data_IF_871764051547
#
_entry.id   IF_871764051547
#
_cell.length_a   1.000
_cell.length_b   1.000
_cell.length_c   1.000
_cell.angle_alpha   90.00
_cell.angle_beta   90.00
_cell.angle_gamma   90.00
#
_symmetry.space_group_name_H-M   'P 1'
#
loop_
_entity.id
_entity.type
_entity.pdbx_description
1 polymer ?
#
# COMPACT_ATOMS: atom_id res chain seq x y z
N UNK A 1 -13.32 8.89 -9.64
CA UNK A 1 -12.71 9.80 -10.42
C UNK A 1 -12.79 11.53 -10.69
N UNK A 2 -13.79 12.23 -10.58
CA UNK A 2 -13.99 13.47 -10.39
C UNK A 2 -13.88 14.18 -9.03
N UNK A 3 -14.30 13.21 -8.15
CA UNK A 3 -13.70 13.12 -6.64
C UNK A 3 -12.48 13.90 -6.39
N UNK A 4 -11.83 12.55 -6.60
CA UNK A 4 -9.94 12.62 -6.56
C UNK A 4 -9.22 13.78 -7.26
N UNK A 5 -9.83 14.47 -8.78
CA UNK A 5 -9.46 15.29 -9.54
C UNK A 5 -9.70 16.63 -8.53
N UNK A 6 -10.97 16.68 -7.98
CA UNK A 6 -11.33 17.64 -7.54
C UNK A 6 -10.29 17.75 -5.98
N UNK A 7 -10.07 17.11 -5.33
CA UNK A 7 -9.15 17.57 -4.43
C UNK A 7 -7.65 17.38 -4.62
N UNK A 8 -7.13 16.70 -5.84
CA UNK A 8 -5.86 16.83 -6.20
C UNK A 8 -6.08 18.88 -6.58
N UNK A 9 -6.79 19.08 -7.16
CA UNK A 9 -7.14 20.79 -7.47
C UNK A 9 -7.07 21.38 -6.33
N UNK A 10 -7.65 21.50 -5.41
CA UNK A 10 -7.93 21.98 -4.33
C UNK A 10 -7.15 21.76 -2.87
N UNK A 11 -6.62 20.81 -2.87
CA UNK A 11 -5.83 20.57 -1.21
C UNK A 11 -4.33 19.76 -1.13
N UNK A 12 -4.15 19.43 -2.87
CA UNK A 12 -2.98 18.11 -3.15
C UNK A 12 -1.88 19.06 -3.66
N UNK A 13 -0.46 19.34 -3.41
CA UNK A 13 1.09 19.46 -3.80
C UNK A 13 0.69 19.71 -5.41
N UNK A 14 0.60 20.13 -5.96
CA UNK A 14 0.40 20.76 -7.68
C UNK A 14 1.50 19.91 -8.18
N UNK A 15 2.56 19.66 -8.01
CA UNK A 15 3.52 19.15 -8.56
C UNK A 15 3.69 17.39 -8.04
N UNK A 16 2.39 16.81 -7.63
CA UNK A 16 2.95 15.33 -6.78
C UNK A 16 2.36 14.44 -8.03
N UNK A 17 1.54 15.21 -9.31
CA UNK A 17 1.24 14.26 -10.45
C UNK A 17 3.24 13.78 -10.98
N UNK A 18 4.47 14.49 -10.60
CA UNK A 18 5.39 13.89 -10.94
C UNK A 18 6.22 13.41 -10.05
N UNK A 19 5.42 12.59 -9.02
CA UNK A 19 6.28 12.30 -8.26
C UNK A 19 5.85 10.47 -8.15
N UNK A 20 7.19 9.90 -7.84
CA UNK A 20 6.79 8.62 -7.60
C UNK A 20 6.37 8.38 -5.93
N UNK A 21 5.95 7.21 -6.01
CA UNK A 21 5.33 6.73 -4.15
C UNK A 21 6.49 7.24 -3.24
N UNK A 22 8.20 6.78 -3.40
CA UNK A 22 8.69 7.45 -2.46
C UNK A 22 8.95 8.89 -2.10
N UNK A 23 8.57 9.82 -2.94
CA UNK A 23 8.51 11.10 -3.21
C UNK A 23 7.72 11.83 -2.58
N UNK A 24 5.99 11.34 -2.77
CA UNK A 24 5.18 11.53 -1.88
C UNK A 24 5.23 11.13 -0.74
N UNK A 25 5.92 10.03 0.11
CA UNK A 25 5.56 9.69 1.31
C UNK A 25 6.79 10.26 2.00
N UNK A 26 8.15 10.76 1.44
CA UNK A 26 8.97 12.16 2.02
C UNK A 26 8.57 13.37 2.14
N UNK A 27 7.28 14.12 1.33
CA UNK A 27 6.54 14.96 2.12
C UNK A 27 5.89 14.48 3.39
N UNK A 28 5.73 13.69 2.99
CA UNK A 28 4.73 13.51 4.87
C UNK A 28 5.96 13.08 5.91
N UNK A 29 7.06 12.36 5.54
CA UNK A 29 8.16 12.66 6.51
C UNK A 29 8.82 13.41 6.80
N UNK A 30 8.89 14.81 5.93
CA UNK A 30 9.25 16.14 6.39
C UNK A 30 8.21 16.77 7.05
N UNK A 31 7.01 16.43 7.43
CA UNK A 31 5.95 17.17 7.51
C UNK A 31 5.07 18.41 6.65
N UNK A 32 5.79 18.24 5.89
CA UNK A 32 5.70 19.16 4.29
C UNK A 32 3.66 18.84 4.42
N UNK A 33 3.08 17.46 4.43
CA UNK A 33 1.91 16.77 4.59
C UNK A 33 1.19 16.78 5.29
N UNK A 34 -0.11 16.73 6.02
CA UNK A 34 -0.87 16.33 7.13
C UNK A 34 -1.10 15.21 7.46
N UNK A 35 -1.86 14.73 6.07
CA UNK A 35 -1.55 12.93 5.89
C UNK A 35 -1.21 12.36 4.54
N UNK A 36 -1.04 11.24 4.55
CA UNK A 36 -0.78 10.22 3.48
C UNK A 36 -1.52 9.01 3.47
N UNK A 37 -2.02 8.66 2.46
CA UNK A 37 -2.35 7.23 2.08
C UNK A 37 -1.59 6.16 2.58
N UNK A 38 -1.13 5.50 3.08
CA UNK A 38 -0.10 4.51 3.41
C UNK A 38 -0.07 3.48 4.56
N UNK A 39 0.85 2.62 5.54
CA UNK A 39 0.94 1.75 5.97
C UNK A 39 2.42 2.07 7.01
N UNK A 40 1.98 1.63 8.31
CA UNK A 40 3.63 1.72 9.34
C UNK A 40 4.89 2.25 8.87
N UNK A 41 5.06 2.15 7.73
CA UNK A 41 6.42 2.68 6.67
C UNK A 41 6.76 4.16 7.19
N UNK A 42 5.82 4.48 7.71
CA UNK A 42 5.58 6.18 7.89
C UNK A 42 6.81 6.50 9.23
N UNK A 43 6.24 5.77 10.31
CA UNK A 43 7.23 5.77 11.27
C UNK A 43 8.50 5.85 11.38
N UNK A 44 9.30 4.77 10.34
CA UNK A 44 10.27 4.47 10.19
C UNK A 44 10.91 5.69 8.97
N UNK A 45 10.08 6.04 8.04
CA UNK A 45 10.35 7.75 7.11
C UNK A 45 10.53 8.90 8.58
N UNK A 46 10.05 8.99 9.53
CA UNK A 46 9.63 9.63 10.02
C UNK A 46 11.09 9.96 10.84
N UNK A 47 11.22 8.89 11.52
CA UNK A 47 12.38 8.85 13.00
C UNK A 47 13.68 9.24 11.70
N UNK A 48 13.68 8.78 10.70
CA UNK A 48 14.53 8.97 9.69
C UNK A 48 15.10 10.38 9.00
N UNK A 49 13.79 10.92 8.97
CA UNK A 49 14.37 12.55 7.92
C UNK A 49 13.79 13.59 9.15
N UNK A 50 12.84 13.37 10.08
CA UNK A 50 12.54 14.31 10.79
C UNK A 50 11.59 13.55 12.43
N UNK A 51 12.68 13.15 13.38
CA UNK A 51 12.80 12.27 14.29
C UNK A 51 11.47 13.19 15.41
N UNK A 52 11.45 14.71 15.54
CA UNK A 52 10.98 15.22 16.27
C UNK A 52 9.43 15.63 16.14
N UNK A 53 8.81 14.76 14.92
CA UNK A 53 7.73 14.82 14.67
C UNK A 53 6.90 13.39 15.24
N UNK A 54 7.68 12.40 15.71
CA UNK A 54 7.51 10.86 15.85
C UNK A 54 6.20 10.78 16.87
N UNK A 55 6.18 11.78 17.81
CA UNK A 55 5.00 11.67 18.73
C UNK A 55 3.97 12.33 17.98
N UNK A 56 3.61 13.03 17.25
CA UNK A 56 2.76 13.72 16.45
C UNK A 56 2.07 12.68 15.43
N UNK A 57 2.63 11.23 15.36
CA UNK A 57 1.93 11.24 14.06
C UNK A 57 1.12 9.63 14.75
N UNK A 58 -0.36 9.13 14.27
CA UNK A 58 -0.62 8.17 14.27
C UNK A 58 -1.67 7.64 12.94
N UNK A 59 -2.32 6.34 12.83
CA UNK A 59 -3.06 5.75 11.66
C UNK A 59 -4.58 6.05 12.04
N UNK A 60 -5.27 6.21 11.34
CA UNK A 60 -6.70 6.25 10.82
C UNK A 60 -7.29 5.86 9.92
N UNK A 61 -8.80 5.27 10.11
CA UNK A 61 -9.51 4.64 9.30
C UNK A 61 -9.81 6.04 7.84
N UNK A 62 -9.46 5.32 6.75
CA UNK A 62 -9.83 6.12 5.13
C UNK A 62 -11.23 7.16 5.40
N UNK A 63 -10.85 8.32 5.18
CA UNK A 63 -11.93 8.86 4.95
C UNK A 63 -13.06 8.47 4.74
N UNK A 64 -14.48 8.95 5.08
CA UNK A 64 -15.86 8.65 4.15
C UNK A 64 -16.33 10.08 3.14
N UNK A 65 -17.04 9.56 2.81
CA UNK A 65 -17.61 11.04 2.14
C UNK A 65 -19.15 11.47 3.05
N UNK A 66 -19.58 10.35 3.66
CA UNK A 66 -20.61 10.46 4.62
C UNK A 66 -20.44 9.65 5.77
N UNK A 67 -20.58 10.15 7.42
CA UNK A 67 -20.87 8.90 7.83
C UNK A 67 -21.36 7.67 8.21
N UNK A 68 -22.36 8.02 7.49
CA UNK A 68 -23.55 6.81 7.30
C UNK A 68 -23.13 5.90 6.31
N UNK A 69 -22.10 6.12 5.60
CA UNK A 69 -21.22 5.23 4.59
C UNK A 69 -20.36 3.99 5.32
N UNK A 70 -20.26 3.00 4.53
CA UNK A 70 -19.67 1.68 5.04
C UNK A 70 -18.03 1.76 5.40
N UNK A 71 -17.30 1.46 6.12
CA UNK A 71 -15.76 1.69 6.18
C UNK A 71 -15.65 0.53 5.15
N UNK A 72 -14.65 0.71 4.01
CA UNK A 72 -14.05 0.17 2.99
C UNK A 72 -12.66 0.28 2.91
N UNK A 73 -12.13 -0.95 3.06
CA UNK A 73 -10.38 -0.98 2.92
C UNK A 73 -10.02 -0.32 1.77
N UNK A 74 -8.76 -0.36 1.60
CA UNK A 74 -8.16 0.30 0.28
C UNK A 74 -6.88 -0.62 -0.15
N UNK A 75 -6.19 -0.67 -0.82
CA UNK A 75 -5.25 -0.98 -1.59
C UNK A 75 -4.38 -1.94 -0.67
N UNK A 76 -4.36 -3.10 -0.64
CA UNK A 76 -3.60 -3.80 0.65
C UNK A 76 -2.45 -5.04 -0.33
N UNK A 77 -1.41 -4.34 -0.04
CA UNK A 77 0.13 -4.84 -0.85
C UNK A 77 0.77 -6.12 -0.13
N UNK A 78 0.89 -7.18 -0.75
CA UNK A 78 1.53 -7.87 -0.56
C UNK A 78 2.52 -8.44 -1.11
N UNK A 79 3.72 -9.21 0.15
CA UNK A 79 5.33 -9.15 -0.52
C UNK A 79 5.41 -10.73 -0.64
N UNK A 80 4.69 -11.47 -1.94
CA UNK A 80 5.13 -13.29 -2.28
C UNK A 80 6.45 -13.09 -1.62
N UNK A 81 7.01 -14.48 -0.86
CA UNK A 81 8.44 -14.92 -1.30
C UNK A 81 7.85 -16.46 -2.32
N UNK A 82 8.48 -16.15 -3.64
CA UNK A 82 8.59 -17.61 -4.33
C UNK A 82 10.01 -18.40 -4.63
N UNK A 83 10.04 -19.42 -4.69
CA UNK A 83 11.05 -20.09 -5.44
C UNK A 83 10.52 -20.69 -7.40
N UNK A 84 11.55 -19.86 -7.66
CA UNK A 84 11.35 -20.49 -9.26
C UNK A 84 11.62 -21.44 -9.84
N UNK A 85 10.58 -22.11 -10.66
CA UNK A 85 10.60 -23.34 -11.16
C UNK A 85 11.81 -23.71 -11.93
N UNK A 86 12.51 -22.46 -12.33
CA UNK A 86 14.21 -22.83 -13.37
C UNK A 86 15.07 -21.96 -12.07
N UNK A 87 15.12 -22.45 -10.98
CA UNK A 87 16.39 -21.97 -10.19
C UNK A 87 17.34 -23.19 -10.35
N UNK A 88 18.48 -22.99 -9.90
CA UNK A 88 19.54 -24.08 -9.90
C UNK A 88 19.38 -24.09 -8.94
N UNK A 89 18.95 -24.04 -7.64
CA UNK A 89 19.15 -24.25 -6.20
C UNK A 89 17.57 -23.89 -5.76
N UNK A 90 16.71 -25.01 -6.29
CA UNK A 90 15.31 -24.65 -5.19
C UNK A 90 15.54 -25.53 -4.04
N UNK A 91 16.17 -26.39 -3.84
CA UNK A 91 16.30 -26.66 -2.44
C UNK A 91 17.04 -25.72 -1.28
N UNK A 92 18.06 -25.01 -1.83
CA UNK A 92 18.19 -23.90 -1.26
C UNK A 92 17.24 -22.37 -0.65
N UNK A 93 17.02 -22.07 -1.85
CA UNK A 93 15.44 -21.51 -1.75
C UNK A 93 14.34 -22.09 -0.82
N UNK A 94 13.97 -22.98 -1.21
CA UNK A 94 13.58 -23.59 0.08
C UNK A 94 13.80 -23.61 1.73
N UNK A 95 14.47 -24.07 1.64
CA UNK A 95 15.54 -23.80 2.86
C UNK A 95 15.85 -22.92 3.48
N UNK A 96 16.04 -21.84 2.76
CA UNK A 96 16.09 -20.58 3.12
C UNK A 96 14.44 -19.91 3.74
N UNK A 97 13.69 -20.25 3.06
CA UNK A 97 11.91 -20.14 3.39
C UNK A 97 11.73 -20.36 4.64
N UNK A 98 11.81 -21.80 4.83
CA UNK A 98 11.58 -22.22 6.02
C UNK A 98 12.19 -21.98 7.27
N UNK A 99 13.49 -21.32 7.43
CA UNK A 99 14.48 -20.57 8.17
C UNK A 99 13.81 -19.09 8.26
N UNK A 100 13.34 -18.49 7.43
CA UNK A 100 12.79 -17.44 7.38
C UNK A 100 11.73 -17.14 8.12
N UNK A 101 11.00 -18.16 7.72
CA UNK A 101 9.48 -18.37 8.53
C UNK A 101 9.48 -19.02 10.01
N UNK A 102 10.60 -19.18 10.50
CA UNK A 102 10.51 -19.99 11.96
C UNK A 102 9.94 -18.72 13.01
N UNK A 103 9.51 -18.80 13.96
CA UNK A 103 9.02 -18.01 14.84
C UNK A 103 10.07 -16.79 14.71
N UNK A 104 11.21 -17.54 15.55
CA UNK A 104 11.86 -16.32 15.77
C UNK A 104 12.59 -15.23 15.03
N UNK A 105 12.97 -16.18 13.38
CA UNK A 105 13.80 -14.98 12.82
C UNK A 105 12.74 -14.51 12.09
N UNK A 106 11.43 -14.99 11.76
CA UNK A 106 10.27 -13.76 11.12
C UNK A 106 10.22 -12.54 12.21
N UNK A 107 9.91 -12.87 13.75
CA UNK A 107 9.70 -12.07 14.68
C UNK A 107 10.69 -10.97 13.86
N UNK A 108 11.96 -11.45 14.00
CA UNK A 108 13.25 -10.67 14.00
C UNK A 108 13.43 -9.50 12.49
N UNK A 109 12.45 -10.67 11.50
CA UNK A 109 12.28 -9.82 10.28
C UNK A 109 11.33 -9.04 10.46
N UNK A 110 9.92 -9.15 10.57
CA UNK A 110 9.14 -8.08 11.36
C UNK A 110 9.40 -6.52 11.86
N UNK A 111 10.65 -7.18 12.90
CA UNK A 111 11.19 -6.19 14.31
C UNK A 111 12.30 -4.99 12.95
N UNK A 112 12.43 -5.74 12.02
CA UNK A 112 13.29 -4.47 11.34
C UNK A 112 12.36 -3.54 10.51
N UNK A 113 11.19 -3.77 10.45
CA UNK A 113 10.20 -2.65 10.04
C UNK A 113 8.63 -2.95 11.13
N UNK A 114 8.87 -2.37 12.46
CA UNK A 114 7.40 -2.95 13.49
C UNK A 114 6.32 -1.62 12.66
N UNK A 115 5.49 -2.14 13.07
CA UNK A 115 3.82 -2.04 12.38
C UNK A 115 3.95 -2.01 10.94
N UNK A 116 5.10 -1.63 9.95
CA UNK A 116 4.88 -1.20 8.54
C UNK A 116 4.82 -2.62 7.72
N UNK A 117 5.57 -3.48 8.40
CA UNK A 117 5.58 -5.44 7.86
C UNK A 117 4.02 -5.64 9.25
N UNK A 118 3.40 -5.89 8.28
CA UNK A 118 2.30 -7.09 9.27
C UNK A 118 2.89 -8.34 9.65
N UNK A 119 2.40 -9.16 10.19
CA UNK A 119 2.59 -10.83 10.58
C UNK A 119 1.18 -11.19 9.81
N UNK A 120 1.73 -12.17 8.73
CA UNK A 120 1.21 -13.09 8.10
C UNK A 120 0.54 -14.76 8.04
N UNK A 121 1.60 -14.66 9.17
CA UNK A 121 1.20 -15.86 9.97
C UNK A 121 0.60 -16.10 11.13
N UNK A 122 -0.51 -17.28 11.13
CA UNK A 122 -1.19 -17.26 12.49
C UNK A 122 -0.19 -17.33 13.68
N UNK A 123 -1.03 -16.68 14.81
CA UNK A 123 -0.45 -17.04 15.78
C UNK A 123 0.92 -15.98 16.13
N UNK A 124 1.49 -15.51 15.07
CA UNK A 124 2.92 -14.47 15.20
C UNK A 124 2.38 -13.48 15.85
N UNK A 125 1.05 -12.50 15.66
CA UNK A 125 0.40 -11.43 16.31
C UNK A 125 0.50 -11.39 17.83
N UNK A 126 0.30 -12.97 18.29
CA UNK A 126 -0.04 -13.01 19.75
C UNK A 126 1.10 -13.66 20.55
N UNK A 127 2.19 -13.85 19.88
CA UNK A 127 3.31 -14.15 20.59
C UNK A 127 3.75 -12.87 21.43
N UNK A 128 4.29 -13.50 22.55
CA UNK A 128 5.36 -12.33 23.64
C UNK A 128 6.39 -11.85 22.60
N UNK A 129 7.08 -12.29 22.03
CA UNK A 129 8.58 -11.97 21.03
C UNK A 129 7.74 -10.94 19.68
N UNK A 130 6.75 -11.12 19.48
CA UNK A 130 6.34 -9.97 18.61
C UNK A 130 5.80 -8.58 19.40
N UNK A 131 4.86 -8.65 20.68
CA UNK A 131 4.43 -8.20 21.18
C UNK A 131 5.70 -7.03 21.99
N UNK A 132 6.64 -7.57 22.65
CA UNK A 132 8.01 -6.93 23.38
C UNK A 132 8.36 -5.88 22.39
N UNK A 133 8.42 -5.44 21.38
CA UNK A 133 9.06 -4.38 20.43
C UNK A 133 8.53 -2.99 20.97
N UNK A 134 9.43 -2.24 21.20
CA UNK A 134 8.72 -1.14 21.99
C UNK A 134 8.08 -0.10 20.88
N UNK A 135 8.46 0.47 19.62
CA UNK A 135 7.56 0.42 18.54
C UNK A 135 6.22 0.00 18.45
N UNK A 136 6.25 -1.26 18.18
CA UNK A 136 4.58 -2.11 18.21
C UNK A 136 4.29 -1.39 19.40
N UNK A 137 4.22 -1.40 20.47
CA UNK A 137 3.96 -0.84 21.97
C UNK A 137 3.27 1.04 22.05
N UNK A 138 4.35 1.63 21.35
CA UNK A 138 4.21 3.06 20.78
C UNK A 138 2.52 3.25 20.63
N UNK A 139 3.03 2.28 18.89
CA UNK A 139 2.35 2.43 17.60
C UNK A 139 0.72 1.47 17.92
N UNK A 140 1.00 1.21 18.65
CA UNK A 140 -0.32 0.25 18.96
C UNK A 140 -1.96 0.76 18.32
N UNK A 141 -2.10 1.79 18.63
CA UNK A 141 -3.50 2.04 18.24
C UNK A 141 -3.05 2.02 16.24
N UNK A 142 -2.06 2.36 15.82
CA UNK A 142 -1.74 2.41 14.51
C UNK A 142 -1.73 0.82 13.84
N UNK A 143 -1.54 0.23 14.59
CA UNK A 143 -1.38 -1.05 14.04
C UNK A 143 -2.41 -1.81 14.12
N UNK A 144 -3.43 -1.73 15.01
CA UNK A 144 -5.02 -1.81 15.28
C UNK A 144 -5.42 -1.72 13.59
N UNK A 145 -5.48 -0.19 13.80
CA UNK A 145 -6.17 0.66 12.60
C UNK A 145 -5.47 -0.39 11.25
N UNK A 146 -4.71 -0.18 10.92
CA UNK A 146 -3.85 -0.75 10.01
C UNK A 146 -3.76 -2.44 9.36
N UNK A 147 -3.82 -3.21 10.53
CA UNK A 147 -4.67 -4.49 10.59
C UNK A 147 -5.92 -4.70 10.34
N UNK A 148 -6.63 -4.29 10.60
CA UNK A 148 -8.17 -3.95 9.98
C UNK A 148 -8.52 -3.32 8.86
N UNK A 149 -7.83 -2.62 8.46
CA UNK A 149 -7.72 -1.97 6.78
C UNK A 149 -7.12 -2.98 5.77
N UNK A 150 -6.43 -3.43 6.72
CA UNK A 150 -5.62 -4.78 5.56
C UNK A 150 -6.73 -6.18 5.23
N UNK A 151 -7.21 -6.13 6.30
CA UNK A 151 -8.87 -6.86 6.44
C UNK A 151 -10.00 -6.93 5.64
N UNK A 152 -10.12 -5.67 5.42
CA UNK A 152 -11.43 -5.28 4.76
C UNK A 152 -10.58 -4.68 3.23
N UNK A 153 -9.36 -4.97 3.03
CA UNK A 153 -8.77 -4.25 1.26
C UNK A 153 -8.61 -5.45 0.33
N UNK A 154 -7.87 -5.12 -0.56
CA UNK A 154 -7.66 -6.05 -1.89
C UNK A 154 -6.52 -5.53 -2.51
N UNK A 155 -5.39 -6.26 -2.81
CA UNK A 155 -4.61 -5.67 -4.01
C UNK A 155 -5.63 -5.49 -5.70
N UNK A 156 -5.10 -4.42 -5.77
CA UNK A 156 -5.20 -3.93 -7.34
C UNK A 156 -5.86 -5.13 -8.48
N UNK A 157 -7.36 -5.38 -8.58
CA UNK A 157 -7.87 -6.16 -9.40
C UNK A 157 -7.76 -7.92 -8.86
N UNK A 158 -8.00 -7.52 -7.70
CA UNK A 158 -7.62 -8.89 -6.73
C UNK A 158 -8.55 -8.91 -6.37
N UNK A 159 -10.29 -8.13 -5.86
CA UNK A 159 -11.11 -8.00 -5.55
C UNK A 159 -12.13 -9.35 -6.10
N UNK A 160 -11.78 -10.17 -6.86
CA UNK A 160 -12.35 -11.49 -7.23
C UNK A 160 -11.51 -12.37 -7.70
N UNK A 161 -10.32 -12.59 -6.42
CA UNK A 161 -9.20 -13.40 -6.53
C UNK A 161 -7.95 -13.15 -7.77
N UNK A 162 -6.78 -13.65 -7.85
CA UNK A 162 -5.38 -13.67 -8.49
C UNK A 162 -6.14 -13.88 -9.75
N UNK A 163 -5.66 -12.84 -11.10
CA UNK A 163 -5.89 -13.24 -12.42
C UNK A 163 -4.38 -12.26 -13.33
N UNK A 164 -4.31 -12.88 -14.58
CA UNK A 164 -3.30 -12.53 -15.21
C UNK A 164 -3.67 -11.44 -15.65
N UNK A 165 -5.16 -11.06 -15.68
CA UNK A 165 -5.43 -9.39 -15.62
C UNK A 165 -5.44 -8.76 -14.68
N UNK A 166 -5.13 -9.11 -13.52
CA UNK A 166 -4.85 -8.44 -12.50
C UNK A 166 -3.72 -8.00 -12.42
N UNK A 167 -2.75 -8.61 -12.92
CA UNK A 167 -1.31 -8.20 -13.19
C UNK A 167 -0.92 -7.37 -14.21
N UNK A 168 -2.05 -7.28 -15.38
CA UNK A 168 -1.74 -6.07 -16.41
C UNK A 168 -2.52 -5.00 -15.95
N UNK A 169 -3.43 -5.08 -15.08
CA UNK A 169 -3.95 -3.65 -14.60
C UNK A 169 -3.10 -2.37 -14.18
N UNK A 170 -2.09 -3.24 -13.06
CA UNK A 170 -0.82 -2.45 -12.28
C UNK A 170 0.37 -2.09 -13.23
N UNK A 171 0.76 -2.95 -14.10
CA UNK A 171 2.02 -2.50 -14.91
C UNK A 171 1.86 -1.56 -16.27
N UNK A 172 0.79 -1.47 -16.86
CA UNK A 172 0.43 -0.30 -18.18
C UNK A 172 0.28 0.92 -17.43
N UNK A 173 0.09 1.52 -16.25
CA UNK A 173 0.26 2.83 -15.96
C UNK A 173 -1.11 3.55 -16.77
N UNK A 174 -2.35 2.83 -17.32
CA UNK A 174 -3.34 3.10 -18.00
C UNK A 174 -4.09 4.48 -16.90
N UNK A 175 -4.41 3.44 -15.60
CA UNK A 175 -5.04 4.90 -14.68
C UNK A 175 -4.55 5.65 -14.34
N UNK A 176 -3.38 6.07 -14.53
CA UNK A 176 -2.48 6.65 -14.14
C UNK A 176 -2.21 7.95 -15.39
N UNK A 177 -1.98 6.75 -16.27
CA UNK A 177 -2.40 8.20 -17.75
C UNK A 177 -3.45 8.79 -18.06
N UNK A 178 -4.57 8.43 -17.56
CA UNK A 178 -5.99 8.74 -17.17
C UNK A 178 -6.38 10.02 -16.25
N UNK A 179 -5.79 9.98 -15.50
CA UNK A 179 -5.40 10.87 -14.16
C UNK A 179 -4.56 12.11 -14.70
N UNK A 180 -3.62 11.59 -15.67
CA UNK A 180 -2.23 12.51 -16.25
C UNK A 180 -3.17 13.15 -17.15
N UNK A 181 -3.98 13.00 -17.99
CA UNK A 181 -4.81 13.57 -19.02
C UNK A 181 -5.79 14.54 -18.82
N UNK A 182 -6.52 14.08 -17.44
CA UNK A 182 -7.79 15.10 -17.13
C UNK A 182 -7.01 16.32 -16.34
N UNK A 183 -5.91 16.12 -15.88
CA UNK A 183 -5.23 17.15 -15.15
C UNK A 183 -5.03 18.37 -15.67
N UNK A 184 -3.55 17.39 -17.12
CA UNK A 184 -2.49 18.21 -17.42
C UNK A 184 -3.65 18.82 -19.10
N UNK A 185 -4.27 18.59 -19.63
CA UNK A 185 -4.84 18.44 -20.93
C UNK A 185 -6.53 18.87 -20.89
N UNK A 186 -6.90 18.81 -19.30
CA UNK A 186 -8.15 19.14 -19.04
C UNK A 186 -9.25 18.56 -19.66
N UNK A 187 -9.10 17.12 -19.87
CA UNK A 187 -10.20 16.02 -20.45
C UNK A 187 -11.26 15.55 -19.16
N UNK A 188 -12.34 16.09 -20.53
CA UNK A 188 -13.26 15.25 -19.17
C UNK A 188 -13.47 13.99 -18.76
N UNK A 189 -13.67 13.96 -17.30
CA UNK A 189 -13.21 12.89 -16.42
C UNK A 189 -13.92 11.71 -16.88
N UNK A 190 -15.20 11.89 -17.70
CA UNK A 190 -15.95 10.34 -17.82
C UNK A 190 -15.52 10.30 -19.33
N UNK A 191 -14.87 10.95 -20.44
CA UNK A 191 -14.30 11.05 -21.80
C UNK A 191 -13.45 10.34 -21.33
N UNK A 192 -12.33 10.62 -20.27
CA UNK A 192 -11.13 9.55 -19.72
C UNK A 192 -11.10 8.66 -19.34
N UNK A 193 -12.29 8.39 -18.42
CA UNK A 193 -12.57 6.85 -18.31
C UNK A 193 -12.79 6.07 -19.35
N UNK A 194 -13.69 6.79 -20.19
CA UNK A 194 -14.30 5.38 -21.24
C UNK A 194 -13.24 4.94 -21.86
N UNK A 195 -12.24 6.24 -22.14
CA UNK A 195 -10.81 5.68 -23.35
C UNK A 195 -10.01 4.63 -22.37
N UNK A 196 -10.38 5.10 -20.87
CA UNK A 196 -9.08 3.84 -20.00
C UNK A 196 -9.60 2.58 -19.83
N UNK A 197 -11.01 2.61 -19.81
CA UNK A 197 -11.91 1.64 -20.19
C UNK A 197 -11.78 0.44 -21.03
N UNK A 198 -12.01 1.29 -22.50
CA UNK A 198 -11.22 0.86 -23.77
C UNK A 198 -10.08 0.31 -24.01
N UNK A 199 -9.31 0.92 -23.58
CA UNK A 199 -7.95 0.43 -23.22
C UNK A 199 -7.34 -0.89 -22.69
N UNK A 200 -8.20 -0.91 -21.25
CA UNK A 200 -8.01 -2.07 -20.67
C UNK A 200 -8.80 -3.29 -20.96
N UNK A 201 -9.81 -2.57 -21.84
CA UNK A 201 -10.48 -3.98 -22.58
C UNK A 201 -9.77 -4.71 -23.39
N UNK A 202 -9.28 -3.78 -24.38
CA UNK A 202 -8.42 -4.36 -25.23
C UNK A 202 -6.91 -5.37 -24.95
N UNK A 203 -6.54 -4.90 -23.59
CA UNK A 203 -5.33 -5.20 -23.12
C UNK A 203 -5.99 -6.64 -22.92
N UNK A 204 -7.37 -6.84 -22.05
CA UNK A 204 -7.69 -7.98 -21.58
C UNK A 204 -7.94 -9.13 -22.50
N UNK A 205 -8.50 -8.61 -23.53
CA UNK A 205 -8.88 -9.54 -24.84
C UNK A 205 -7.43 -10.08 -25.48
N UNK A 206 -6.43 -9.65 -25.65
CA UNK A 206 -5.16 -10.04 -26.19
C UNK A 206 -4.88 -10.69 -25.25
N UNK A 207 -4.59 -11.47 -24.00
CA UNK A 207 -3.87 -12.25 -23.54
C UNK A 207 -4.94 -13.66 -22.92
N UNK A 208 -6.17 -13.48 -23.74
CA UNK A 208 -7.01 -15.03 -23.43
C UNK A 208 -6.86 -16.05 -24.60
#
# INVERSE_FOLDING_TARGET
>A
IKYWVKLYKEISPQDSLNFNVLQQATLFYQGKTAFDFNSGFHIGGINANSPQLIDSIDAYPIPKIKESDKDQGIETSNIPMVVWKNSKHPEVAKAFLEALYNEEDYVKFLDSTPVGMLPTIKGISDSAAYKENETRKKFKHAEEVITEAVKKGTAIGYENGPSVQAGMLTNQHIIEQMFQDIITNGTDPMKAAKEAEKQLNDLFEAVQ
#
